data_IF_396947458283
#
_entry.id   IF_396947458283
#
_cell.length_a   1.000
_cell.length_b   1.000
_cell.length_c   1.000
_cell.angle_alpha   90.00
_cell.angle_beta   90.00
_cell.angle_gamma   90.00
#
_symmetry.space_group_name_H-M   'P 1'
#
loop_
_entity.id
_entity.type
_entity.pdbx_description
1 polymer ?
#
# COMPACT_ATOMS: atom_id res chain seq x y z
N UNK A 1 -7.05 -30.69 -11.57
CA UNK A 1 -7.72 -31.73 -10.86
C UNK A 1 -9.22 -30.36 -10.25
N UNK A 2 -10.18 -31.70 -10.20
CA UNK A 2 -11.58 -30.43 -9.95
C UNK A 2 -12.21 -31.04 -8.21
N UNK A 3 -12.18 -29.29 -8.25
CA UNK A 3 -12.86 -29.41 -6.62
C UNK A 3 -13.99 -29.02 -6.18
N UNK A 4 -14.50 -28.82 -5.40
CA UNK A 4 -15.91 -28.63 -4.64
C UNK A 4 -16.19 -27.29 -4.76
N UNK A 5 -16.62 -26.48 -3.63
CA UNK A 5 -16.79 -24.81 -3.17
C UNK A 5 -15.91 -25.21 -2.01
N UNK A 6 -16.21 -26.48 -0.90
CA UNK A 6 -15.76 -26.58 -0.24
C UNK A 6 -14.36 -26.98 0.04
N UNK A 7 -13.71 -27.80 -0.71
CA UNK A 7 -12.52 -28.23 -0.93
C UNK A 7 -11.69 -26.93 -1.30
N UNK A 8 -12.76 -26.25 -2.03
CA UNK A 8 -11.48 -25.16 -2.92
C UNK A 8 -11.36 -24.05 -1.70
N UNK A 9 -12.35 -23.54 -0.62
CA UNK A 9 -12.65 -22.72 0.47
C UNK A 9 -11.08 -23.03 0.95
N UNK A 10 -11.25 -24.03 1.70
CA UNK A 10 -10.14 -24.76 2.39
C UNK A 10 -8.45 -24.59 1.60
N UNK A 11 -8.82 -25.35 0.59
CA UNK A 11 -7.03 -24.65 -0.31
C UNK A 11 -6.92 -23.16 -0.28
N UNK A 12 -7.82 -22.39 -0.92
CA UNK A 12 -7.42 -20.89 -1.21
C UNK A 12 -7.63 -20.30 0.34
N UNK A 13 -7.89 -21.06 1.56
CA UNK A 13 -7.92 -20.00 2.88
C UNK A 13 -9.11 -18.99 2.85
N UNK A 14 -10.31 -19.21 1.87
CA UNK A 14 -11.38 -17.97 1.79
C UNK A 14 -12.27 -18.56 1.80
N UNK A 15 -13.44 -17.87 2.58
CA UNK A 15 -14.54 -18.37 2.79
C UNK A 15 -15.61 -18.58 1.78
N UNK A 16 -16.33 -19.55 1.37
CA UNK A 16 -16.99 -20.12 0.17
C UNK A 16 -18.00 -18.44 0.04
N UNK A 17 -18.42 -18.12 0.96
CA UNK A 17 -18.95 -17.16 0.72
C UNK A 17 -18.83 -16.33 0.16
N UNK A 18 -17.63 -15.68 0.48
CA UNK A 18 -16.39 -14.68 -0.60
C UNK A 18 -16.13 -14.68 -1.66
N UNK A 19 -15.91 -16.40 -1.95
CA UNK A 19 -15.70 -17.16 -3.20
C UNK A 19 -17.12 -16.62 -4.37
N UNK A 20 -17.93 -17.24 -3.76
CA UNK A 20 -19.47 -16.49 -4.71
C UNK A 20 -19.49 -15.48 -4.94
N UNK A 21 -19.43 -14.27 -3.52
CA UNK A 21 -19.60 -13.15 -3.92
C UNK A 21 -18.40 -12.58 -5.45
N UNK A 22 -17.52 -13.09 -5.60
CA UNK A 22 -16.32 -12.51 -6.40
C UNK A 22 -16.60 -13.28 -7.53
N UNK A 23 -17.32 -14.59 -7.47
CA UNK A 23 -18.06 -15.13 -8.88
C UNK A 23 -19.37 -14.11 -9.39
N UNK A 24 -20.05 -14.03 -8.70
CA UNK A 24 -21.78 -13.49 -8.94
C UNK A 24 -21.00 -11.64 -9.14
N UNK A 25 -20.34 -11.27 -7.91
CA UNK A 25 -20.89 -9.71 -8.63
C UNK A 25 -19.83 -9.20 -9.21
N UNK A 26 -18.27 -10.07 -9.00
CA UNK A 26 -17.28 -8.94 -10.29
C UNK A 26 -16.73 -9.82 -11.08
N UNK A 27 -17.44 -11.31 -11.23
CA UNK A 27 -17.05 -12.50 -12.52
C UNK A 27 -15.76 -12.67 -12.74
N UNK A 28 -15.00 -12.73 -11.08
CA UNK A 28 -13.60 -13.24 -10.84
C UNK A 28 -13.36 -14.25 -11.28
N UNK A 29 -14.08 -15.12 -11.09
CA UNK A 29 -13.87 -16.77 -11.00
C UNK A 29 -15.18 -17.09 -11.91
N UNK A 30 -14.54 -18.28 -12.72
CA UNK A 30 -15.05 -18.95 -13.55
C UNK A 30 -15.10 -20.31 -13.58
N UNK A 31 -16.04 -21.08 -12.56
CA UNK A 31 -15.63 -22.49 -12.53
C UNK A 31 -17.16 -23.27 -13.41
N UNK A 32 -16.35 -24.11 -13.75
CA UNK A 32 -17.31 -25.29 -14.21
C UNK A 32 -18.65 -25.77 -13.79
N UNK A 33 -19.63 -25.84 -14.88
CA UNK A 33 -20.67 -26.66 -14.18
C UNK A 33 -20.75 -28.18 -14.32
N UNK A 34 -20.85 -28.83 -13.56
CA UNK A 34 -21.02 -30.18 -13.70
C UNK A 34 -23.03 -30.70 -14.46
N UNK A 35 -22.98 -31.36 -15.32
CA UNK A 35 -24.51 -31.94 -15.20
C UNK A 35 -25.96 -31.65 -14.51
N UNK A 36 -25.35 -31.67 -12.95
CA UNK A 36 -26.27 -31.57 -12.32
C UNK A 36 -26.44 -29.85 -11.53
N UNK A 37 -25.56 -29.25 -12.50
CA UNK A 37 -25.89 -27.59 -12.12
C UNK A 37 -24.49 -27.61 -10.70
N UNK A 38 -23.74 -28.32 -10.01
CA UNK A 38 -22.89 -27.76 -8.79
C UNK A 38 -21.55 -27.33 -9.94
N UNK A 39 -20.83 -25.94 -8.94
CA UNK A 39 -19.98 -25.51 -9.80
C UNK A 39 -18.58 -26.66 -9.45
N UNK A 40 -17.68 -26.94 -10.14
CA UNK A 40 -16.35 -27.72 -10.15
C UNK A 40 -15.05 -26.31 -10.19
N UNK A 41 -14.27 -26.37 -9.96
CA UNK A 41 -12.94 -25.20 -9.03
C UNK A 41 -11.93 -26.10 -9.80
N UNK A 42 -11.32 -25.64 -10.79
CA UNK A 42 -9.79 -26.22 -10.61
C UNK A 42 -8.14 -25.29 -10.63
N UNK A 43 -7.34 -25.88 -10.54
CA UNK A 43 -6.07 -25.70 -10.12
C UNK A 43 -5.89 -24.36 -10.41
N UNK A 44 -6.70 -23.87 -11.70
CA UNK A 44 -6.42 -22.55 -12.37
C UNK A 44 -7.19 -21.65 -12.23
N UNK A 45 -8.56 -21.99 -11.08
CA UNK A 45 -8.95 -21.23 -10.19
C UNK A 45 -8.47 -21.16 -9.02
N UNK A 46 -7.67 -22.16 -8.32
CA UNK A 46 -6.93 -21.68 -7.30
C UNK A 46 -6.08 -20.25 -7.19
N UNK A 47 -5.16 -20.66 -8.26
CA UNK A 47 -4.33 -19.45 -8.52
C UNK A 47 -5.15 -18.13 -8.97
N UNK A 48 -5.95 -18.15 -9.83
CA UNK A 48 -6.63 -17.19 -9.75
C UNK A 48 -7.06 -16.64 -8.57
N UNK A 49 -8.00 -17.17 -7.97
CA UNK A 49 -7.87 -17.10 -6.16
C UNK A 49 -7.41 -16.44 -5.35
N UNK A 50 -5.62 -17.38 -4.98
CA UNK A 50 -4.87 -16.34 -4.69
C UNK A 50 -4.36 -15.05 -5.12
N UNK A 51 -4.28 -14.87 -6.35
CA UNK A 51 -3.88 -13.67 -6.75
C UNK A 51 -4.60 -12.54 -6.49
N UNK A 52 -6.51 -12.96 -6.74
CA UNK A 52 -7.37 -12.04 -6.39
C UNK A 52 -6.85 -11.45 -4.84
N UNK A 53 -6.79 -12.74 -3.92
CA UNK A 53 -6.45 -12.28 -2.48
C UNK A 53 -5.32 -11.24 -2.15
N UNK A 54 -4.36 -11.63 -3.07
CA UNK A 54 -2.83 -10.85 -2.59
C UNK A 54 -3.16 -9.28 -3.40
N UNK A 55 -4.06 -9.12 -3.90
CA UNK A 55 -4.87 -7.94 -4.70
C UNK A 55 -5.22 -7.10 -3.25
N UNK A 56 -6.74 -8.07 -2.61
CA UNK A 56 -7.02 -7.37 -1.68
C UNK A 56 -5.92 -7.28 -0.66
N UNK A 57 -5.22 -7.94 -0.30
CA UNK A 57 -4.53 -7.94 0.97
C UNK A 57 -3.63 -6.77 0.68
N UNK A 58 -3.13 -6.04 -0.71
CA UNK A 58 -2.41 -5.03 -1.02
C UNK A 58 -3.60 -3.69 -0.82
N UNK A 59 -4.78 -3.95 -0.32
CA UNK A 59 -5.63 -2.55 0.17
C UNK A 59 -6.73 -2.61 -1.70
N UNK A 60 -6.49 -3.47 -2.88
CA UNK A 60 -7.18 -2.72 -3.86
C UNK A 60 -8.44 -3.40 -3.59
N UNK A 61 -9.51 -2.68 -3.75
CA UNK A 61 -10.95 -3.29 -3.64
C UNK A 61 -11.43 -4.24 -4.74
N UNK A 62 -11.82 -5.22 -4.22
CA UNK A 62 -12.41 -6.39 -4.85
C UNK A 62 -13.14 -5.83 -6.59
N UNK A 63 -13.50 -4.85 -6.47
CA UNK A 63 -14.65 -4.23 -7.38
C UNK A 63 -13.58 -4.05 -8.60
N UNK A 64 -12.32 -3.31 -8.35
CA UNK A 64 -10.55 -3.11 -9.05
C UNK A 64 -9.91 -4.02 -9.44
N UNK A 65 -10.10 -5.20 -8.54
CA UNK A 65 -8.96 -6.31 -9.18
C UNK A 65 -9.33 -7.10 -10.54
N UNK A 66 -10.44 -6.74 -11.09
CA UNK A 66 -10.33 -7.67 -12.58
C UNK A 66 -9.54 -7.06 -13.91
N UNK A 67 -9.38 -5.73 -13.97
CA UNK A 67 -8.61 -5.41 -15.12
C UNK A 67 -7.28 -5.31 -14.58
N UNK A 68 -6.49 -5.62 -13.70
CA UNK A 68 -5.40 -5.91 -13.43
C UNK A 68 -5.09 -7.17 -13.25
N UNK A 69 -5.68 -8.65 -13.28
CA UNK A 69 -5.64 -9.88 -13.28
C UNK A 69 -5.40 -10.09 -14.98
N UNK A 70 -5.97 -9.66 -15.56
CA UNK A 70 -6.07 -9.25 -17.39
C UNK A 70 -4.87 -8.79 -17.76
N UNK A 71 -3.62 -8.37 -16.68
CA UNK A 71 -2.22 -7.99 -17.42
C UNK A 71 -1.03 -8.78 -17.01
N UNK A 72 -0.48 -9.17 -18.66
CA UNK A 72 0.85 -10.18 -18.01
C UNK A 72 1.73 -9.62 -16.70
N UNK A 73 2.03 -10.17 -15.61
CA UNK A 73 3.24 -10.17 -14.79
C UNK A 73 4.48 -9.32 -15.47
N UNK A 74 5.00 -10.01 -16.77
CA UNK A 74 6.42 -9.69 -17.11
C UNK A 74 5.99 -8.31 -17.68
N UNK A 75 4.71 -7.94 -18.05
CA UNK A 75 5.15 -6.63 -18.10
C UNK A 75 4.46 -5.38 -17.26
N UNK A 76 4.46 -6.00 -16.06
CA UNK A 76 4.48 -5.23 -15.52
C UNK A 76 5.86 -4.63 -14.69
N UNK A 77 6.91 -5.62 -14.35
CA UNK A 77 7.97 -5.24 -14.23
C UNK A 77 8.57 -4.35 -14.95
N UNK A 78 9.07 -4.73 -16.37
CA UNK A 78 9.47 -4.22 -17.10
C UNK A 78 8.97 -2.51 -17.40
N UNK A 79 7.73 -2.14 -17.21
CA UNK A 79 6.50 -0.52 -17.11
C UNK A 79 7.57 -0.28 -16.02
N UNK A 80 7.58 -0.50 -14.16
CA UNK A 80 8.09 0.34 -13.52
C UNK A 80 9.63 1.07 -13.85
N UNK A 81 10.43 0.51 -14.85
CA UNK A 81 11.93 1.34 -14.90
C UNK A 81 11.02 2.49 -15.67
N UNK A 82 10.43 1.93 -16.48
CA UNK A 82 10.23 3.15 -17.59
C UNK A 82 9.49 4.41 -17.06
N UNK A 83 8.33 3.84 -16.11
CA UNK A 83 7.92 4.75 -15.98
C UNK A 83 8.95 5.66 -14.53
N UNK A 84 9.58 5.24 -13.79
CA UNK A 84 10.73 5.92 -13.21
C UNK A 84 11.41 6.75 -13.80
N UNK A 85 11.84 6.47 -15.04
CA UNK A 85 12.80 7.38 -15.79
C UNK A 85 11.43 8.32 -16.57
N UNK A 86 10.37 8.04 -17.01
CA UNK A 86 9.36 8.89 -17.29
C UNK A 86 9.27 10.39 -16.58
N UNK A 87 9.07 9.73 -15.09
CA UNK A 87 9.17 10.65 -13.78
C UNK A 87 10.14 11.40 -13.93
N UNK A 88 11.63 10.95 -13.36
CA UNK A 88 12.53 11.47 -14.02
C UNK A 88 13.01 12.31 -15.40
N UNK A 89 12.58 12.00 -15.97
CA UNK A 89 12.77 13.49 -17.19
C UNK A 89 11.76 14.46 -16.92
N UNK A 90 10.48 14.03 -16.28
CA UNK A 90 9.56 15.46 -15.98
C UNK A 90 9.94 16.33 -15.03
N UNK A 91 10.24 15.35 -13.55
CA UNK A 91 11.52 16.21 -12.65
C UNK A 91 12.64 17.29 -13.54
N UNK A 92 13.48 16.56 -14.45
CA UNK A 92 14.70 17.46 -14.29
C UNK A 92 13.93 18.15 -15.29
N UNK A 93 13.25 18.53 -16.08
CA UNK A 93 12.65 19.23 -17.15
C UNK A 93 11.96 20.35 -16.41
N UNK A 94 11.82 20.21 -15.18
CA UNK A 94 11.06 20.94 -14.49
C UNK A 94 9.34 20.76 -14.80
N UNK A 95 8.95 19.82 -15.44
CA UNK A 95 7.28 19.59 -16.27
C UNK A 95 6.60 19.22 -14.76
N UNK A 96 6.36 19.92 -13.39
CA UNK A 96 5.63 19.51 -12.52
C UNK A 96 4.06 19.61 -12.52
N UNK A 97 3.80 20.05 -13.03
CA UNK A 97 1.95 19.32 -13.45
C UNK A 97 1.87 18.62 -14.20
N UNK A 98 2.72 17.56 -15.34
CA UNK A 98 3.41 16.45 -16.32
C UNK A 98 2.91 15.57 -15.46
N UNK A 99 4.54 16.02 -14.16
CA UNK A 99 4.65 14.59 -13.36
C UNK A 99 3.79 14.21 -12.07
N UNK A 100 3.05 15.46 -11.78
CA UNK A 100 1.47 15.14 -10.82
C UNK A 100 0.75 14.31 -11.58
N UNK A 101 0.24 14.94 -12.59
CA UNK A 101 -0.92 13.92 -14.02
C UNK A 101 -0.12 12.44 -13.37
N UNK A 102 1.04 12.16 -13.73
CA UNK A 102 1.60 11.21 -14.55
C UNK A 102 1.55 10.08 -12.53
N UNK A 103 1.33 10.45 -12.11
CA UNK A 103 1.52 10.08 -10.59
C UNK A 103 -0.01 9.51 -10.22
N UNK A 104 -0.49 10.58 -10.46
CA UNK A 104 -2.28 9.85 -9.91
C UNK A 104 -2.50 9.17 -11.11
N UNK A 105 -2.01 9.25 -12.22
CA UNK A 105 -2.83 8.35 -13.12
C UNK A 105 -2.01 7.06 -13.22
N UNK A 106 -0.63 6.70 -12.71
CA UNK A 106 -0.06 5.66 -12.27
C UNK A 106 -0.60 4.90 -10.82
N UNK A 107 -1.33 5.64 -9.40
CA UNK A 107 -1.40 5.31 -8.50
C UNK A 107 -3.12 4.90 -8.69
N UNK A 108 -3.62 5.33 -9.89
CA UNK A 108 -5.25 4.52 -10.30
C UNK A 108 -4.68 2.89 -11.26
N UNK A 109 -3.79 3.45 -11.95
CA UNK A 109 -3.56 1.44 -12.63
C UNK A 109 -2.93 0.78 -11.86
N UNK A 110 -2.01 0.99 -10.84
CA UNK A 110 -0.90 0.65 -9.84
C UNK A 110 -1.41 0.44 -9.02
N UNK A 111 -1.28 -0.65 -7.65
CA UNK A 111 -1.41 -0.55 -6.35
C UNK A 111 -0.25 0.45 -5.67
N UNK A 112 -0.84 1.20 -4.95
CA UNK A 112 -0.08 2.33 -4.06
C UNK A 112 1.21 1.29 -3.40
N UNK A 113 0.85 0.22 -3.37
CA UNK A 113 2.32 -0.45 -2.11
C UNK A 113 3.50 -1.15 -2.92
N UNK A 114 2.66 -1.08 -4.20
CA UNK A 114 3.85 -1.19 -5.25
C UNK A 114 4.66 -0.02 -6.13
N UNK A 115 3.61 1.12 -6.04
CA UNK A 115 4.26 2.24 -6.61
C UNK A 115 5.52 2.98 -5.58
N UNK A 116 5.14 2.87 -4.55
CA UNK A 116 6.04 2.77 -3.04
C UNK A 116 7.20 2.38 -3.59
N UNK A 117 7.17 1.28 -3.36
CA UNK A 117 8.11 0.24 -3.15
C UNK A 117 8.91 0.24 -4.71
N UNK A 118 8.48 -0.16 -5.69
CA UNK A 118 9.27 -0.36 -7.22
C UNK A 118 8.93 1.20 -7.65
N UNK A 119 8.51 1.90 -7.79
CA UNK A 119 8.79 3.51 -8.13
C UNK A 119 9.24 4.86 -7.23
N UNK A 120 8.44 5.49 -6.07
CA UNK A 120 8.78 6.39 -5.61
C UNK A 120 9.99 6.24 -4.60
N UNK A 121 10.34 5.21 -4.07
CA UNK A 121 11.51 5.26 -3.51
C UNK A 121 12.49 4.60 -3.96
N UNK A 122 12.88 4.27 -5.44
CA UNK A 122 13.83 3.98 -6.30
C UNK A 122 13.96 5.38 -6.79
N UNK A 123 13.14 6.08 -7.38
CA UNK A 123 13.14 7.96 -7.80
C UNK A 123 13.57 8.45 -7.05
N UNK A 124 12.90 8.51 -5.66
CA UNK A 124 13.86 9.57 -4.69
C UNK A 124 15.35 9.00 -4.51
N UNK A 125 15.95 7.49 -4.55
CA UNK A 125 16.94 7.06 -4.45
C UNK A 125 18.02 7.81 -6.00
N UNK A 126 17.60 8.19 -6.89
CA UNK A 126 18.18 8.43 -7.93
C UNK A 126 18.03 10.37 -7.24
N UNK A 127 17.55 10.92 -6.84
CA UNK A 127 17.77 11.99 -6.57
C UNK A 127 18.23 12.15 -5.07
N UNK A 128 18.97 11.53 -4.77
CA UNK A 128 19.76 11.82 -3.58
C UNK A 128 20.83 12.19 -3.44
N UNK A 129 21.63 12.56 -4.34
CA UNK A 129 22.93 13.45 -4.23
C UNK A 129 22.76 14.83 -3.44
N UNK A 130 23.74 14.95 -2.53
CA UNK A 130 23.84 16.20 -1.40
C UNK A 130 24.73 17.64 -2.64
N UNK A 131 24.46 17.80 -3.54
CA UNK A 131 23.75 18.95 -4.70
C UNK A 131 22.62 19.87 -4.71
N UNK A 132 22.88 20.82 -4.56
CA UNK A 132 21.81 22.12 -3.84
C UNK A 132 20.14 21.66 -5.09
N UNK A 133 21.17 21.53 -6.13
CA UNK A 133 20.16 21.38 -7.53
C UNK A 133 19.37 20.06 -7.61
N UNK A 134 19.77 19.15 -6.84
CA UNK A 134 19.46 17.49 -6.40
C UNK A 134 18.58 17.62 -5.61
N UNK A 135 19.00 18.10 -4.50
CA UNK A 135 18.21 18.53 -3.54
C UNK A 135 16.85 19.75 -3.61
N UNK A 136 16.84 20.25 -4.25
CA UNK A 136 15.81 20.56 -4.68
C UNK A 136 14.92 19.76 -5.59
N UNK A 137 15.19 19.81 -6.38
CA UNK A 137 14.45 18.17 -7.08
C UNK A 137 13.79 17.69 -6.35
N UNK A 138 14.67 17.05 -5.27
CA UNK A 138 14.29 15.92 -4.68
C UNK A 138 13.16 16.46 -3.40
N UNK A 139 12.93 17.81 -3.04
CA UNK A 139 11.93 18.57 -2.44
C UNK A 139 10.75 18.95 -3.27
N UNK A 140 10.88 18.68 -4.56
CA UNK A 140 9.96 19.30 -5.43
C UNK A 140 9.05 17.59 -5.80
N UNK A 141 10.01 16.89 -6.07
CA UNK A 141 9.08 15.49 -5.70
C UNK A 141 8.66 14.70 -4.67
N UNK A 142 9.24 15.29 -3.41
CA UNK A 142 8.72 15.16 -1.68
C UNK A 142 6.97 15.59 -1.19
N UNK A 143 7.34 16.82 -2.44
CA UNK A 143 5.77 18.24 -2.32
C UNK A 143 4.71 17.14 -3.09
N UNK A 144 5.17 16.74 -4.50
CA UNK A 144 3.96 16.13 -5.42
C UNK A 144 3.83 14.77 -4.87
N UNK A 145 4.37 13.65 -4.14
CA UNK A 145 4.39 12.61 -2.92
C UNK A 145 2.93 13.09 -2.33
N UNK A 146 3.36 13.85 -1.27
CA UNK A 146 2.91 14.40 -0.39
C UNK A 146 1.32 14.54 -0.50
N UNK A 147 1.38 15.78 -1.63
CA UNK A 147 0.14 16.17 -2.19
C UNK A 147 -0.91 15.30 -3.10
N UNK A 148 0.00 14.31 -3.51
CA UNK A 148 -1.04 12.46 -4.07
C UNK A 148 -1.98 11.99 -2.80
N UNK A 149 -0.59 11.64 -1.54
CA UNK A 149 -0.73 11.18 -0.59
C UNK A 149 -1.99 11.49 -0.02
N UNK A 150 -1.98 12.73 0.59
CA UNK A 150 -3.25 13.02 0.84
C UNK A 150 -4.02 13.62 0.08
N UNK A 151 -4.58 13.21 -1.08
CA UNK A 151 -5.48 13.24 -2.02
C UNK A 151 -6.09 11.65 -1.28
N UNK A 152 -5.08 10.89 -1.33
CA UNK A 152 -5.93 9.04 -0.97
C UNK A 152 -6.03 9.23 0.35
N UNK A 153 -5.21 9.69 1.43
CA UNK A 153 -6.24 9.71 2.50
C UNK A 153 -7.54 10.47 2.68
N UNK A 154 -7.69 11.39 2.19
CA UNK A 154 -8.89 12.28 1.64
C UNK A 154 -10.17 11.54 1.76
N UNK A 155 -10.03 10.38 0.59
CA UNK A 155 -10.46 9.69 -0.01
C UNK A 155 -11.19 8.76 1.21
N UNK A 156 -9.90 8.17 1.98
CA UNK A 156 -9.85 6.91 2.91
C UNK A 156 -10.92 7.19 4.13
N UNK A 157 -11.15 8.60 4.88
CA UNK A 157 -12.04 9.63 5.37
C UNK A 157 -13.35 8.81 5.56
N UNK A 158 -13.70 8.31 4.34
CA UNK A 158 -15.22 7.93 4.39
C UNK A 158 -15.28 6.72 4.51
N UNK A 159 -14.32 6.07 4.24
CA UNK A 159 -14.64 4.00 4.90
C UNK A 159 -14.48 3.64 5.87
N UNK A 160 -15.39 2.76 5.95
CA UNK A 160 -15.06 1.65 7.32
C UNK A 160 -13.72 1.53 7.88
N UNK A 161 -13.52 1.60 8.85
CA UNK A 161 -11.90 1.55 9.35
C UNK A 161 -11.66 1.99 10.75
N UNK A 162 -10.55 1.66 10.91
CA UNK A 162 -9.63 1.75 12.55
C UNK A 162 -9.10 3.23 12.05
N UNK A 163 -9.14 4.01 12.88
CA UNK A 163 -8.52 5.03 13.27
C UNK A 163 -7.27 5.05 13.67
N UNK A 164 -6.28 5.23 12.63
CA UNK A 164 -4.66 5.16 12.86
C UNK A 164 -4.09 6.66 13.12
N UNK A 165 -2.85 7.01 13.74
CA UNK A 165 -1.86 7.82 13.46
C UNK A 165 -0.45 7.53 13.22
N UNK A 166 0.00 8.02 12.11
CA UNK A 166 1.03 7.94 11.61
C UNK A 166 2.42 8.84 11.85
N UNK A 167 3.42 8.74 12.35
CA UNK A 167 4.55 9.48 12.57
C UNK A 167 6.09 8.78 12.68
N UNK A 168 7.04 10.10 12.43
CA UNK A 168 8.27 9.84 12.22
C UNK A 168 8.54 9.07 14.08
N UNK A 169 9.34 7.90 14.25
CA UNK A 169 10.34 7.99 15.71
C UNK A 169 11.51 7.31 15.29
N UNK A 170 12.71 8.19 15.80
CA UNK A 170 14.04 7.92 14.84
C UNK A 170 13.78 8.01 13.69
N UNK A 171 13.48 8.91 13.02
CA UNK A 171 13.25 9.14 11.99
C UNK A 171 13.98 10.32 10.90
N UNK A 172 14.81 10.31 9.97
CA UNK A 172 15.79 11.65 9.45
C UNK A 172 15.38 11.79 8.18
N UNK A 173 14.09 11.07 7.33
CA UNK A 173 13.70 11.43 6.50
C UNK A 173 12.43 11.35 6.71
N UNK A 174 11.63 12.52 6.91
CA UNK A 174 10.33 13.00 7.09
C UNK A 174 9.06 12.42 6.01
N UNK A 175 9.97 12.19 4.60
CA UNK A 175 9.00 11.84 3.57
C UNK A 175 8.75 10.64 3.32
N UNK A 176 9.06 9.65 4.36
CA UNK A 176 9.08 7.77 4.44
C UNK A 176 7.43 8.01 5.71
N UNK A 177 7.15 8.93 5.95
CA UNK A 177 5.91 8.75 7.38
C UNK A 177 5.31 8.77 5.95
N UNK A 178 4.95 9.69 5.07
CA UNK A 178 3.96 9.91 3.46
C UNK A 178 4.26 8.71 2.79
N UNK A 179 4.71 8.04 2.59
CA UNK A 179 5.44 7.14 1.56
C UNK A 179 4.64 5.96 2.65
N UNK A 180 5.21 5.69 3.89
CA UNK A 180 4.39 4.45 4.15
C UNK A 180 2.76 4.58 4.61
N UNK A 181 2.87 5.93 5.10
CA UNK A 181 0.64 6.31 4.81
C UNK A 181 0.20 5.56 3.15
N UNK A 182 0.85 6.14 2.42
CA UNK A 182 0.72 6.03 1.30
C UNK A 182 0.19 4.60 0.35
N UNK A 183 1.20 3.88 1.03
CA UNK A 183 1.25 1.99 1.16
C UNK A 183 0.22 1.49 1.48
N UNK A 184 -0.43 2.26 3.02
CA UNK A 184 -1.93 1.74 3.38
C UNK A 184 -3.02 2.53 2.95
N UNK A 185 -2.91 3.58 2.33
CA UNK A 185 -4.30 4.29 1.61
C UNK A 185 -5.31 2.71 1.06
N UNK A 186 -6.33 2.68 1.33
CA UNK A 186 -7.24 1.68 0.86
C UNK A 186 -7.67 0.28 1.45
N UNK A 187 -6.69 0.55 2.41
CA UNK A 187 -6.57 -0.73 3.25
C UNK A 187 -7.49 -0.92 3.86
N UNK A 188 -8.65 0.16 4.31
CA UNK A 188 -9.37 0.33 5.76
C UNK A 188 -9.15 0.69 6.83
N UNK A 189 -7.98 1.67 6.56
CA UNK A 189 -7.47 2.85 7.65
C UNK A 189 -7.73 4.17 7.20
N UNK A 190 -8.19 4.60 8.81
CA UNK A 190 -8.57 5.97 8.45
C UNK A 190 -7.29 6.49 9.36
N UNK A 191 -5.86 7.08 8.48
CA UNK A 191 -4.66 7.63 8.72
C UNK A 191 -4.76 8.93 8.77
N UNK A 192 -4.57 9.25 9.97
CA UNK A 192 -3.97 11.07 10.15
C UNK A 192 -2.67 10.50 10.05
N UNK A 193 -2.13 11.70 9.74
CA UNK A 193 -0.15 11.80 9.13
C UNK A 193 -0.13 12.82 10.73
N UNK A 194 0.89 12.45 11.35
CA UNK A 194 1.77 14.18 12.21
C UNK A 194 2.98 14.10 11.14
N UNK A 195 3.50 14.89 10.45
CA UNK A 195 4.12 15.34 9.28
C UNK A 195 5.33 15.15 9.85
N UNK A 196 5.24 15.92 11.06
CA UNK A 196 6.79 16.15 12.13
C UNK A 196 6.64 15.63 13.56
N UNK A 197 7.54 14.62 13.34
CA UNK A 197 7.56 13.75 14.89
C UNK A 197 7.92 14.66 15.77
N UNK A 198 7.15 14.70 17.10
CA UNK A 198 7.47 15.04 18.05
C UNK A 198 8.49 14.71 18.71
N UNK A 199 9.16 15.89 19.62
CA UNK A 199 10.65 15.96 20.15
C UNK A 199 10.55 14.53 20.78
N UNK A 200 9.39 14.39 22.01
CA UNK A 200 9.30 13.46 22.94
C UNK A 200 7.79 13.35 22.02
N UNK A 201 7.33 11.59 21.94
CA UNK A 201 6.31 11.23 21.60
C UNK A 201 5.54 10.24 22.80
N UNK A 202 4.22 10.31 23.18
CA UNK A 202 3.67 9.81 24.53
C UNK A 202 2.11 9.36 23.66
N UNK A 203 2.08 8.50 23.00
CA UNK A 203 1.57 7.68 22.25
C UNK A 203 0.25 6.98 23.50
N UNK A 204 0.21 7.33 24.20
CA UNK A 204 -0.77 6.70 25.58
C UNK A 204 -1.85 7.71 25.67
N UNK A 205 -1.35 9.16 24.87
CA UNK A 205 -2.49 10.08 25.41
C UNK A 205 -3.81 9.61 24.60
N UNK A 206 -3.73 8.73 23.64
CA UNK A 206 -5.23 8.33 22.48
C UNK A 206 -4.91 6.58 22.14
N UNK A 207 -5.45 6.05 23.58
CA UNK A 207 -5.46 4.58 23.62
C UNK A 207 -5.99 3.91 22.77
N UNK A 208 -7.02 4.57 22.06
CA UNK A 208 -8.33 3.96 20.99
C UNK A 208 -7.83 4.39 19.82
N UNK A 209 -6.36 4.93 19.62
CA UNK A 209 -6.32 5.09 18.64
C UNK A 209 -4.63 3.96 18.11
N UNK A 210 -4.89 3.09 16.96
CA UNK A 210 -3.48 2.67 16.60
C UNK A 210 -2.06 3.53 15.62
N UNK A 211 -1.32 3.73 16.76
CA UNK A 211 -0.16 4.10 16.50
C UNK A 211 0.78 3.31 15.22
N UNK A 212 0.83 4.20 14.16
CA UNK A 212 1.61 3.48 13.60
C UNK A 212 3.45 4.74 13.38
N UNK A 213 4.44 3.72 13.74
CA UNK A 213 5.88 4.05 13.79
C UNK A 213 6.96 4.18 13.08
N UNK A 214 7.39 4.92 11.72
CA UNK A 214 7.85 5.01 10.98
C UNK A 214 9.31 5.17 11.56
N UNK A 215 10.12 3.95 11.48
CA UNK A 215 11.93 4.19 12.26
C UNK A 215 12.91 4.01 11.52
N UNK A 216 14.11 4.53 11.58
CA UNK A 216 15.04 4.28 10.71
C UNK A 216 16.33 3.63 11.48
N UNK A 217 16.99 3.08 10.58
CA UNK A 217 17.86 1.56 11.82
C UNK A 217 17.48 0.65 12.42
N UNK A 218 18.14 0.09 13.41
CA UNK A 218 18.01 -1.11 14.01
C UNK A 218 17.39 -0.81 15.10
N UNK A 219 16.39 -1.13 16.19
CA UNK A 219 15.72 -1.08 17.07
C UNK A 219 16.77 -1.57 18.17
N UNK A 220 17.23 -0.74 19.21
CA UNK A 220 18.02 -1.17 20.01
C UNK A 220 17.60 -1.23 21.33
N UNK A 221 17.91 -1.73 22.24
CA UNK A 221 17.64 -2.46 23.17
C UNK A 221 16.65 -1.09 24.13
N UNK A 222 17.48 0.05 24.27
CA UNK A 222 16.69 1.21 24.56
C UNK A 222 15.82 1.34 24.04
N UNK A 223 14.99 1.50 22.82
CA UNK A 223 13.73 1.86 22.11
C UNK A 223 13.10 0.40 22.41
N UNK A 224 13.06 -0.72 22.13
CA UNK A 224 12.16 -1.78 22.35
C UNK A 224 12.34 -1.68 24.02
N UNK A 225 12.83 -1.02 24.75
CA UNK A 225 12.24 -0.70 26.08
C UNK A 225 11.30 0.06 25.97
N UNK A 226 11.60 1.61 25.58
CA UNK A 226 10.16 2.65 25.16
C UNK A 226 9.19 1.94 24.82
N UNK A 227 9.18 0.94 23.49
CA UNK A 227 7.80 0.12 23.16
C UNK A 227 7.35 0.08 24.04
N UNK A 228 8.04 -0.80 24.86
CA UNK A 228 7.56 -2.34 26.04
C UNK A 228 6.64 -0.96 27.30
N UNK A 229 7.54 0.17 27.31
CA UNK A 229 6.71 0.66 28.47
C UNK A 229 5.71 1.46 27.81
N UNK A 230 5.24 2.05 26.46
CA UNK A 230 4.11 2.54 25.87
C UNK A 230 3.04 1.70 26.09
N UNK A 231 3.19 0.25 25.75
CA UNK A 231 2.35 -0.96 25.59
C UNK A 231 1.74 -1.29 27.00
N UNK A 232 2.75 -0.78 28.03
CA UNK A 232 1.90 -0.91 29.59
C UNK A 232 1.21 -0.20 29.81
N UNK A 233 1.56 1.43 29.23
CA UNK A 233 0.33 2.29 29.23
C UNK A 233 -0.59 2.58 28.32
N UNK A 234 -1.25 1.24 27.64
CA UNK A 234 -2.13 1.01 26.98
C UNK A 234 -2.08 1.19 25.63
N UNK A 235 -1.02 1.78 25.25
CA UNK A 235 -1.15 2.00 23.62
C UNK A 235 -1.02 1.48 22.49
N UNK A 236 -1.96 0.76 21.67
CA UNK A 236 -1.62 0.67 20.63
C UNK A 236 -0.70 0.88 19.20
N UNK A 237 0.14 0.11 19.15
CA UNK A 237 1.59 0.30 18.75
C UNK A 237 1.74 -0.58 17.84
N UNK A 238 2.64 -0.06 16.27
CA UNK A 238 2.64 -0.97 15.41
C UNK A 238 4.08 -0.25 14.34
N UNK A 239 5.27 -0.25 15.36
CA UNK A 239 6.66 -0.27 14.70
C UNK A 239 7.01 -0.74 13.06
N UNK A 240 7.19 0.32 12.23
CA UNK A 240 8.12 0.30 10.91
C UNK A 240 8.80 0.65 10.54
N UNK A 241 9.70 -0.62 10.47
CA UNK A 241 11.15 -0.36 10.01
C UNK A 241 11.38 -0.12 8.93
N UNK A 242 12.31 0.72 8.43
CA UNK A 242 12.72 1.22 6.84
C UNK A 242 13.62 0.14 6.33
#
# INVERSE_FOLDING_TARGET
>A
MSYSIGEFARLCGINATTLRAWQRRYGLLKPLRTDGGHRQYSDDDIQQALKILDWVKKGVPVSQVKPLLARPETRRTNNWSTLQQSMLQRLNEGKIESLRQLLYDAGREYPRAELVTEVLRPLRSQVSANVPAIMTLREILDGIIIAYTSFCLEGDKRAPGDNCLITGWHLTDPCEIWLEALRRTGQGHRIDVLPVPPAVLAPEIFPERKWLLVTSGKLTAARKKQIDLWQQQGASLEVIPL
#
